data_IF_675051715377
#
_entry.id   IF_675051715377
#
_cell.length_a   1.000
_cell.length_b   1.000
_cell.length_c   1.000
_cell.angle_alpha   90.00
_cell.angle_beta   90.00
_cell.angle_gamma   90.00
#
_symmetry.space_group_name_H-M   'P 1'
#
loop_
_entity.id
_entity.type
_entity.pdbx_description
1 polymer ?
#
# COMPACT_ATOMS: atom_id res chain seq x y z
N UNK A 1 9.73 12.81 -9.99
CA UNK A 1 9.85 11.87 -8.87
C UNK A 1 9.78 10.13 -8.84
N UNK A 2 8.17 10.67 -8.74
CA UNK A 2 7.37 9.12 -7.83
C UNK A 2 8.03 7.70 -8.57
N UNK A 3 7.89 8.09 -10.18
CA UNK A 3 8.01 6.85 -11.06
C UNK A 3 8.96 5.80 -10.45
N UNK A 4 9.97 6.05 -9.95
CA UNK A 4 11.29 5.28 -9.53
C UNK A 4 10.49 4.01 -8.49
N UNK A 5 9.89 4.95 -7.33
CA UNK A 5 9.45 4.24 -6.35
C UNK A 5 8.06 3.34 -7.15
N UNK A 6 7.12 3.87 -7.82
CA UNK A 6 6.28 2.91 -8.70
C UNK A 6 7.39 1.68 -9.74
N UNK A 7 8.59 2.04 -10.17
CA UNK A 7 9.13 0.76 -10.41
C UNK A 7 9.92 -0.09 -9.78
N UNK A 8 10.02 0.42 -8.68
CA UNK A 8 10.96 -0.32 -7.65
C UNK A 8 9.96 -1.32 -7.27
N UNK A 9 8.69 -0.91 -6.58
CA UNK A 9 7.91 -1.50 -6.29
C UNK A 9 7.35 -2.55 -7.54
N UNK A 10 6.92 -2.43 -8.67
CA UNK A 10 6.88 -3.26 -9.69
C UNK A 10 7.57 -4.32 -10.07
N UNK A 11 8.81 -4.04 -9.98
CA UNK A 11 9.83 -4.34 -9.94
C UNK A 11 10.15 -5.96 -8.83
N UNK A 12 9.58 -5.74 -7.85
CA UNK A 12 9.41 -6.83 -6.83
C UNK A 12 8.19 -7.38 -6.72
N UNK A 13 7.05 -6.77 -7.30
CA UNK A 13 5.92 -7.52 -7.96
C UNK A 13 6.12 -8.81 -8.85
N UNK A 14 7.08 -8.04 -9.92
CA UNK A 14 7.04 -9.42 -11.12
C UNK A 14 7.85 -10.13 -11.13
N UNK A 15 9.12 -10.12 -9.78
CA UNK A 15 10.14 -10.96 -9.74
C UNK A 15 9.27 -12.09 -8.41
N UNK A 16 8.18 -11.82 -7.98
CA UNK A 16 7.50 -12.32 -6.82
C UNK A 16 6.54 -13.41 -8.11
N UNK A 17 6.04 -13.13 -9.12
CA UNK A 17 6.00 -13.53 -10.45
C UNK A 17 6.68 -14.57 -10.88
N UNK A 18 7.97 -14.15 -11.07
CA UNK A 18 8.60 -15.18 -11.64
C UNK A 18 9.46 -16.26 -10.42
N UNK A 19 9.36 -15.97 -9.42
CA UNK A 19 9.43 -17.06 -8.60
C UNK A 19 7.88 -17.98 -8.12
N UNK A 20 7.15 -17.39 -8.33
CA UNK A 20 5.82 -18.23 -7.90
C UNK A 20 5.36 -18.12 -6.65
N UNK A 21 5.76 -16.90 -6.42
CA UNK A 21 5.24 -16.54 -4.68
C UNK A 21 3.89 -15.39 -5.02
N UNK A 22 3.45 -15.69 -6.76
CA UNK A 22 3.00 -14.34 -6.61
C UNK A 22 1.70 -15.52 -7.88
N UNK A 23 0.44 -15.85 -7.84
CA UNK A 23 -0.28 -16.11 -9.39
C UNK A 23 -0.76 -14.97 -9.67
N UNK A 24 -0.98 -15.14 -10.88
CA UNK A 24 -2.22 -14.22 -11.95
C UNK A 24 -3.73 -14.68 -12.02
N UNK A 25 -4.31 -14.04 -12.01
CA UNK A 25 -5.84 -14.64 -12.43
C UNK A 25 -6.00 -15.55 -13.45
N UNK A 26 -6.34 -16.66 -13.33
CA UNK A 26 -6.26 -18.39 -14.40
C UNK A 26 -6.87 -17.64 -15.44
N UNK A 27 -7.93 -16.96 -15.45
CA UNK A 27 -9.08 -16.58 -16.39
C UNK A 27 -8.63 -14.94 -17.29
N UNK A 28 -8.06 -15.31 -19.13
CA UNK A 28 -7.87 -14.49 -19.58
C UNK A 28 -9.11 -12.88 -19.16
N UNK A 29 -10.52 -13.75 -18.84
CA UNK A 29 -11.76 -12.79 -19.42
C UNK A 29 -11.09 -11.61 -17.66
N UNK A 30 -10.95 -12.18 -16.21
CA UNK A 30 -10.66 -11.32 -15.75
C UNK A 30 -9.33 -10.45 -15.74
N UNK A 31 -8.88 -10.94 -16.34
CA UNK A 31 -7.76 -9.85 -16.77
C UNK A 31 -8.27 -8.54 -17.56
N UNK A 32 -8.66 -8.78 -18.51
CA UNK A 32 -9.15 -7.96 -19.46
C UNK A 32 -10.35 -7.58 -18.67
N UNK A 33 -11.13 -7.82 -18.02
CA UNK A 33 -12.00 -6.85 -16.98
C UNK A 33 -11.65 -6.10 -16.20
N UNK A 34 -10.48 -6.17 -15.34
CA UNK A 34 -9.38 -5.43 -14.74
C UNK A 34 -9.18 -4.30 -15.30
N UNK A 35 -8.29 -4.76 -16.15
CA UNK A 35 -8.04 -3.72 -17.76
C UNK A 35 -9.34 -2.79 -18.01
N UNK A 36 -9.99 -2.68 -18.87
CA UNK A 36 -11.41 -2.21 -18.90
C UNK A 36 -11.76 -1.45 -17.35
N UNK A 37 -11.77 -1.61 -16.10
CA UNK A 37 -12.10 -1.15 -15.15
C UNK A 37 -11.22 0.10 -14.92
N UNK A 38 -9.72 -0.73 -14.67
CA UNK A 38 -8.82 0.45 -14.70
C UNK A 38 -9.16 1.75 -15.64
N UNK A 39 -9.10 1.31 -17.18
CA UNK A 39 -9.36 2.63 -18.43
C UNK A 39 -10.51 3.38 -18.33
N UNK A 40 -11.05 2.22 -17.82
CA UNK A 40 -12.97 3.43 -17.60
C UNK A 40 -12.81 4.46 -16.31
N UNK A 41 -12.04 3.69 -15.06
CA UNK A 41 -11.55 4.74 -14.18
C UNK A 41 -11.07 5.99 -14.62
N UNK A 42 -9.61 5.65 -15.35
CA UNK A 42 -8.60 6.83 -15.93
C UNK A 42 -9.18 7.49 -16.42
N UNK A 43 -9.94 7.17 -17.71
CA UNK A 43 -10.91 8.34 -18.50
C UNK A 43 -12.14 9.20 -18.06
N UNK A 44 -12.31 8.57 -16.76
CA UNK A 44 -13.75 8.96 -16.13
C UNK A 44 -13.17 10.55 -15.06
N UNK A 45 -11.65 10.00 -14.72
CA UNK A 45 -11.02 11.38 -13.69
C UNK A 45 -10.31 12.19 -14.82
N UNK A 46 -9.56 11.49 -15.21
CA UNK A 46 -8.60 12.79 -16.56
C UNK A 46 -9.07 12.93 -17.79
N UNK A 47 -10.13 12.37 -18.26
CA UNK A 47 -10.95 12.70 -19.66
C UNK A 47 -10.17 11.76 -20.33
N UNK A 48 -10.68 11.93 -21.99
CA UNK A 48 -10.47 10.84 -23.42
C UNK A 48 -9.31 11.16 -23.74
N UNK A 49 -9.19 12.64 -23.68
CA UNK A 49 -7.18 12.85 -24.65
C UNK A 49 -5.93 12.50 -23.05
N UNK A 50 -6.12 12.28 -22.33
CA UNK A 50 -4.79 11.83 -21.75
C UNK A 50 -4.58 10.44 -22.31
N UNK A 51 -3.16 10.36 -22.43
CA UNK A 51 -2.35 8.71 -22.37
C UNK A 51 -3.27 8.06 -21.42
N UNK A 52 -3.44 6.66 -21.42
CA UNK A 52 -3.73 5.75 -20.79
C UNK A 52 -2.77 5.11 -19.60
N UNK A 53 -1.74 5.88 -19.57
CA UNK A 53 -0.40 5.99 -18.52
C UNK A 53 -0.98 6.67 -17.38
N UNK A 54 -1.35 8.12 -17.54
CA UNK A 54 -1.76 8.47 -16.12
C UNK A 54 -2.29 7.93 -15.10
N UNK A 55 -1.39 7.69 -14.07
CA UNK A 55 -1.92 7.37 -12.87
C UNK A 55 -2.30 8.01 -12.03
N UNK A 56 -2.91 7.76 -10.60
CA UNK A 56 -2.23 8.38 -9.33
C UNK A 56 -1.19 7.53 -8.88
N UNK A 57 0.11 8.13 -8.62
CA UNK A 57 0.88 7.61 -8.42
C UNK A 57 1.31 6.64 -7.30
N UNK A 58 0.26 6.81 -5.78
CA UNK A 58 0.15 5.93 -5.52
C UNK A 58 -0.53 4.80 -5.30
N UNK A 59 -1.54 4.52 -6.42
CA UNK A 59 -2.30 3.19 -6.14
C UNK A 59 -1.62 1.87 -7.33
N UNK A 60 -1.09 2.28 -7.90
CA UNK A 60 -0.04 1.11 -8.88
C UNK A 60 1.05 0.17 -7.83
N UNK A 61 1.37 1.14 -6.45
CA UNK A 61 1.79 1.23 -5.20
C UNK A 61 1.46 0.04 -4.46
N UNK A 62 0.18 0.39 -4.18
CA UNK A 62 -1.15 -0.06 -2.98
C UNK A 62 -1.75 -1.33 -3.87
N UNK A 63 -1.51 -1.53 -5.33
CA UNK A 63 -1.96 -2.87 -5.40
C UNK A 63 -1.03 -3.57 -5.47
N UNK A 64 0.04 -3.26 -6.14
CA UNK A 64 1.46 -4.43 -6.11
C UNK A 64 1.65 -5.01 -4.80
N UNK A 65 1.63 -4.05 -4.31
CA UNK A 65 2.35 -4.40 -2.40
C UNK A 65 1.24 -5.13 -1.62
N UNK A 66 -0.52 -5.16 -1.70
CA UNK A 66 -1.21 -5.85 -1.66
C UNK A 66 -1.45 -7.19 -2.46
N UNK A 67 -0.82 -7.46 -3.64
CA UNK A 67 -0.54 -8.96 -4.30
C UNK A 67 0.16 -9.80 -3.72
N UNK A 68 1.59 -8.94 -3.21
CA UNK A 68 2.51 -9.61 -2.54
C UNK A 68 2.03 -9.60 -0.83
N UNK A 69 1.04 -9.25 -0.86
CA UNK A 69 0.56 -9.19 0.61
C UNK A 69 0.91 -8.53 1.95
N UNK A 70 2.15 -7.10 1.56
CA UNK A 70 2.55 -6.55 2.27
C UNK A 70 1.88 -5.31 2.69
N UNK A 71 2.63 -5.13 4.15
CA UNK A 71 1.54 -3.88 4.17
C UNK A 71 1.52 -2.42 3.62
N UNK A 72 0.51 -2.22 3.28
CA UNK A 72 0.66 -0.88 2.88
C UNK A 72 0.79 0.16 3.67
N UNK A 73 -0.04 0.52 4.68
CA UNK A 73 0.66 1.31 6.31
C UNK A 73 2.60 0.97 6.30
N UNK A 74 3.15 2.05 5.58
CA UNK A 74 4.48 2.18 5.77
C UNK A 74 5.24 3.09 6.94
N UNK A 75 4.30 3.62 7.42
CA UNK A 75 4.90 4.31 8.95
C UNK A 75 3.99 4.22 10.27
N UNK A 76 4.47 4.53 11.15
CA UNK A 76 4.41 3.61 12.39
C UNK A 76 3.11 4.77 13.46
N UNK A 77 2.22 5.23 12.40
CA UNK A 77 1.31 6.36 12.57
C UNK A 77 0.54 6.89 12.26
N UNK A 78 -1.01 6.99 12.66
CA UNK A 78 -1.62 7.77 11.55
C UNK A 78 -1.49 9.17 10.64
N UNK A 79 -0.91 9.81 11.96
CA UNK A 79 -0.79 11.32 10.95
C UNK A 79 0.29 11.48 10.22
N UNK A 80 1.34 10.59 10.42
CA UNK A 80 2.41 10.64 9.11
C UNK A 80 2.00 9.90 8.16
N UNK A 81 1.32 8.99 8.27
CA UNK A 81 0.62 8.04 7.21
C UNK A 81 -0.41 9.51 6.01
N UNK A 82 -1.08 9.82 6.75
CA UNK A 82 -1.97 10.20 5.89
C UNK A 82 -1.88 12.24 5.44
N UNK A 83 -0.74 12.74 6.43
CA UNK A 83 -0.14 14.33 6.32
C UNK A 83 0.96 14.29 6.20
N UNK A 84 1.79 13.10 6.26
CA UNK A 84 3.04 13.21 5.86
C UNK A 84 3.52 13.18 4.17
N UNK A 85 4.79 13.60 3.72
CA UNK A 85 5.14 13.57 2.59
C UNK A 85 5.58 12.06 2.41
N UNK A 86 5.45 11.61 0.93
CA UNK A 86 5.58 9.96 0.53
C UNK A 86 6.95 10.24 0.05
N UNK A 87 7.94 9.68 0.37
CA UNK A 87 9.56 9.25 0.12
C UNK A 87 9.87 8.14 0.07
N UNK A 88 11.09 8.26 -0.86
CA UNK A 88 11.12 7.04 -1.44
C UNK A 88 11.51 6.32 -0.09
N UNK A 89 12.44 6.78 1.36
CA UNK A 89 12.24 5.90 2.66
C UNK A 89 10.91 4.99 3.05
N UNK A 90 10.01 4.95 2.87
CA UNK A 90 8.85 4.64 2.82
C UNK A 90 9.02 2.90 2.27
N UNK A 91 9.42 3.04 1.23
CA UNK A 91 9.59 1.67 0.91
C UNK A 91 10.93 1.29 1.83
N UNK A 92 11.80 1.39 2.32
CA UNK A 92 12.95 0.74 3.09
C UNK A 92 12.22 -0.25 3.67
N UNK A 93 13.24 -1.65 3.65
CA UNK A 93 12.77 -2.87 4.32
C UNK A 93 11.86 -3.76 3.35
N UNK A 94 11.15 -3.39 2.18
CA UNK A 94 10.40 -4.05 1.11
C UNK A 94 10.91 -5.43 0.63
N UNK A 95 12.39 -5.27 0.62
CA UNK A 95 12.86 -6.69 0.35
C UNK A 95 12.77 -7.53 1.50
N UNK A 96 13.08 -7.07 2.62
CA UNK A 96 13.12 -7.76 3.71
C UNK A 96 11.93 -8.50 4.22
N UNK A 97 11.05 -7.79 4.12
CA UNK A 97 8.98 -7.83 4.00
C UNK A 97 8.76 -9.03 3.52
N UNK A 98 8.78 -9.15 1.68
CA UNK A 98 8.95 -9.92 1.27
C UNK A 98 10.01 -11.30 1.34
N UNK A 99 11.46 -11.38 1.80
CA UNK A 99 11.71 -12.61 2.57
C UNK A 99 11.15 -13.12 3.24
N UNK A 100 10.54 -12.29 4.02
CA UNK A 100 10.11 -12.75 5.47
C UNK A 100 9.00 -13.60 5.48
N UNK A 101 7.79 -13.28 4.44
CA UNK A 101 6.64 -13.52 3.53
C UNK A 101 6.82 -14.77 3.17
N UNK A 102 7.84 -15.11 2.25
CA UNK A 102 8.41 -16.12 1.72
C UNK A 102 8.93 -17.36 2.45
N UNK A 103 9.81 -16.76 3.46
CA UNK A 103 10.13 -17.99 4.45
C UNK A 103 9.75 -18.78 5.59
N UNK A 104 8.45 -17.76 5.75
CA UNK A 104 7.79 -17.95 7.21
C UNK A 104 5.98 -18.31 6.91
N UNK A 105 6.12 -17.66 5.81
CA UNK A 105 4.42 -17.41 5.07
C UNK A 105 3.47 -16.41 6.23
N UNK A 106 4.18 -15.43 6.56
CA UNK A 106 3.69 -14.66 8.02
C UNK A 106 3.93 -13.74 7.63
N UNK A 107 3.03 -12.22 7.98
CA UNK A 107 3.66 -10.97 7.53
C UNK A 107 3.92 -10.03 8.63
N UNK A 108 4.62 -9.68 8.49
CA UNK A 108 5.84 -9.10 9.85
C UNK A 108 4.85 -8.16 10.47
N UNK A 109 4.58 -8.01 11.35
CA UNK A 109 3.69 -7.45 12.66
C UNK A 109 4.42 -5.84 12.43
N UNK A 110 4.06 -4.58 12.35
CA UNK A 110 4.13 -3.33 12.34
C UNK A 110 3.81 -2.98 13.66
N UNK A 111 4.10 -2.24 14.83
CA UNK A 111 3.69 -1.22 15.56
C UNK A 111 2.69 0.01 15.08
N UNK A 112 1.43 0.64 14.88
CA UNK A 112 1.10 1.01 14.22
C UNK A 112 -0.07 2.20 14.85
N UNK A 113 0.19 3.05 15.20
CA UNK A 113 -0.15 3.78 16.29
C UNK A 113 -1.45 4.69 15.38
N UNK A 114 -2.78 3.81 15.96
CA UNK A 114 -3.66 3.91 14.61
C UNK A 114 -4.62 5.62 15.87
N UNK A 115 -6.00 6.27 14.47
CA UNK A 115 -6.10 7.05 15.22
C UNK A 115 -7.12 6.78 16.45
N UNK A 116 -8.07 5.46 16.25
CA UNK A 116 -8.87 4.92 17.19
C UNK A 116 -7.57 4.72 18.71
N UNK A 117 -6.63 4.32 18.67
CA UNK A 117 -5.55 4.08 19.55
C UNK A 117 -5.78 5.35 19.73
N UNK A 118 -5.47 6.77 19.48
CA UNK A 118 -5.25 7.76 20.00
C UNK A 118 -6.04 8.70 20.29
N UNK A 119 -7.36 8.63 19.92
CA UNK A 119 -8.77 8.84 20.34
C UNK A 119 -8.86 7.74 22.01
N UNK A 120 -8.80 6.77 21.97
CA UNK A 120 -8.52 6.04 23.12
C UNK A 120 -7.84 6.45 24.46
N UNK A 121 -6.52 7.01 23.93
CA UNK A 121 -5.67 7.33 25.05
C UNK A 121 -6.09 8.73 25.94
N UNK A 122 -6.64 9.78 24.91
CA UNK A 122 -7.01 11.05 25.50
C UNK A 122 -8.12 10.88 25.76
N UNK A 123 -9.06 10.26 25.71
CA UNK A 123 -10.50 9.77 26.41
C UNK A 123 -9.85 9.35 27.90
N UNK A 124 -9.07 7.89 28.02
CA UNK A 124 -8.32 7.83 29.06
C UNK A 124 -7.90 8.88 29.65
N UNK A 125 -7.02 9.59 29.32
CA UNK A 125 -6.06 10.69 29.92
C UNK A 125 -7.27 12.05 31.01
N UNK A 126 -8.21 12.19 29.80
CA UNK A 126 -9.33 13.26 30.35
C UNK A 126 -10.22 12.44 31.51
N UNK A 127 -10.36 11.28 31.29
CA UNK A 127 -10.83 10.40 32.45
C UNK A 127 -10.07 10.31 33.79
N UNK A 128 -8.96 10.23 33.62
CA UNK A 128 -8.46 9.95 34.80
C UNK A 128 -7.68 11.31 35.56
N UNK A 129 -7.94 12.24 34.69
CA UNK A 129 -8.06 13.93 35.03
C UNK A 129 -9.15 14.65 35.90
N UNK A 130 -10.25 14.08 35.39
CA UNK A 130 -11.53 14.06 36.52
C UNK A 130 -11.46 13.03 37.82
N UNK A 131 -10.77 12.32 37.80
CA UNK A 131 -11.11 10.71 38.98
C UNK A 131 -10.29 11.79 40.02
N UNK A 132 -9.11 12.01 39.39
CA UNK A 132 -7.68 12.79 40.85
C UNK A 132 -7.82 13.83 40.70
N UNK A 133 -8.55 15.28 40.19
CA UNK A 133 -8.36 16.73 40.38
C UNK A 133 -9.77 16.82 41.03
#
# INVERSE_FOLDING_TARGET
SSYWMVAEVASHWISDYFLNRLELPNSEEKMYEEIRTSRTFIRKLFGREEHEFRYYWAAPMEIYMNDMGLALHRTNNWISEYFGVYRPNRLKGLHEERKIIAETGQRPRRFYFSFQLNIFIIALLILVYFFFV
#
